data_IF_730100452439
#
_entry.id   IF_730100452439
#
_cell.length_a   1.000
_cell.length_b   1.000
_cell.length_c   1.000
_cell.angle_alpha   90.00
_cell.angle_beta   90.00
_cell.angle_gamma   90.00
#
_symmetry.space_group_name_H-M   'P 1'
#
loop_
_entity.id
_entity.type
_entity.pdbx_description
1 polymer ?
#
# COMPACT_ATOMS: atom_id res chain seq x y z
N UNK A 1 -39.07 -6.58 21.59
CA UNK A 1 -38.77 -6.75 20.33
C UNK A 1 -37.67 -6.01 19.90
N UNK A 2 -38.13 -4.59 20.00
CA UNK A 2 -37.54 -3.46 19.88
C UNK A 2 -36.44 -3.08 20.47
N UNK A 3 -35.69 -4.19 21.52
CA UNK A 3 -34.34 -3.55 22.00
C UNK A 3 -33.16 -4.53 21.08
N UNK A 4 -34.04 -5.65 20.98
CA UNK A 4 -32.73 -6.43 19.86
C UNK A 4 -32.94 -5.74 18.57
N UNK A 5 -34.00 -5.33 17.88
CA UNK A 5 -33.76 -4.31 16.37
C UNK A 5 -32.23 -3.20 16.58
N UNK A 6 -32.92 -2.70 17.78
CA UNK A 6 -32.18 -1.38 18.09
C UNK A 6 -30.42 -1.64 18.10
N UNK A 7 -30.79 -2.74 19.17
CA UNK A 7 -28.74 -3.48 19.42
C UNK A 7 -28.07 -3.96 18.16
N UNK A 8 -29.28 -4.39 17.02
CA UNK A 8 -28.79 -4.96 15.83
C UNK A 8 -28.24 -3.81 14.97
N UNK A 9 -28.87 -2.46 15.08
CA UNK A 9 -29.10 -1.34 14.22
C UNK A 9 -27.48 -0.84 14.69
N UNK A 10 -27.06 -0.69 15.88
CA UNK A 10 -26.22 0.12 16.55
C UNK A 10 -24.99 -1.48 16.11
N UNK A 11 -24.94 -2.25 16.18
CA UNK A 11 -23.81 -3.24 15.65
C UNK A 11 -23.27 -2.92 14.20
N UNK A 12 -24.84 -2.46 13.33
CA UNK A 12 -24.44 -2.79 11.96
C UNK A 12 -23.22 -1.43 11.68
N UNK A 13 -24.64 -0.26 12.54
CA UNK A 13 -23.28 0.89 12.32
C UNK A 13 -21.71 1.24 12.87
N UNK A 14 -21.62 0.33 14.11
CA UNK A 14 -20.42 0.15 14.33
C UNK A 14 -19.40 -0.42 13.42
N UNK A 15 -19.91 -1.83 12.63
CA UNK A 15 -19.09 -2.32 11.50
C UNK A 15 -18.97 -1.02 10.40
N UNK A 16 -20.01 -0.64 10.22
CA UNK A 16 -20.02 0.00 9.33
C UNK A 16 -18.66 1.26 9.37
N UNK A 17 -18.34 2.09 10.19
CA UNK A 17 -17.47 2.62 10.86
C UNK A 17 -16.37 2.26 10.79
N UNK A 18 -16.21 0.60 11.59
CA UNK A 18 -14.44 -0.19 11.64
C UNK A 18 -14.34 0.13 10.31
N UNK A 19 -15.38 -0.92 9.42
CA UNK A 19 -14.57 -0.75 7.96
C UNK A 19 -14.09 0.97 7.12
N UNK A 20 -15.08 2.00 7.49
CA UNK A 20 -14.63 3.44 6.97
C UNK A 20 -13.20 3.60 7.62
N UNK A 21 -12.99 3.38 8.82
CA UNK A 21 -11.63 3.58 9.35
C UNK A 21 -10.90 2.68 8.75
N UNK A 22 -10.93 1.10 8.57
CA UNK A 22 -9.60 0.74 7.86
C UNK A 22 -9.47 0.63 6.29
N UNK A 23 -10.58 1.67 5.53
CA UNK A 23 -10.40 2.05 4.43
C UNK A 23 -9.66 3.39 4.71
N UNK A 24 -9.80 3.72 5.26
CA UNK A 24 -8.86 5.08 5.18
C UNK A 24 -7.58 4.87 5.81
N UNK A 25 -7.38 4.12 6.83
CA UNK A 25 -5.77 3.99 7.44
C UNK A 25 -5.21 3.14 5.63
N UNK A 26 -5.72 2.04 5.12
CA UNK A 26 -4.62 1.75 4.61
C UNK A 26 -4.82 2.85 2.92
N UNK A 27 -5.84 3.77 2.83
CA UNK A 27 -5.49 4.63 1.87
C UNK A 27 -4.47 5.10 1.69
N UNK A 28 -4.26 5.70 3.43
CA UNK A 28 -3.22 6.39 3.95
C UNK A 28 -1.73 5.88 3.61
N UNK A 29 -1.82 4.28 3.86
CA UNK A 29 -0.81 3.56 3.86
C UNK A 29 -0.23 3.22 2.38
N UNK A 30 -0.95 3.65 1.11
CA UNK A 30 -1.28 3.20 -0.24
C UNK A 30 -0.64 4.73 -0.64
N UNK A 31 -0.79 5.61 -0.34
CA UNK A 31 -0.23 7.18 -0.13
C UNK A 31 1.26 7.26 0.19
N UNK A 32 1.83 6.72 1.10
CA UNK A 32 3.08 6.32 1.60
C UNK A 32 3.64 5.85 1.24
N UNK A 33 3.14 4.93 0.38
CA UNK A 33 3.85 3.48 0.04
C UNK A 33 4.19 4.68 -1.90
N UNK A 34 3.12 5.18 -2.40
CA UNK A 34 3.35 5.27 -3.59
C UNK A 34 4.32 7.10 -3.72
N UNK A 35 4.50 8.07 -2.27
CA UNK A 35 5.52 8.35 -2.06
C UNK A 35 6.79 8.06 -2.23
N UNK A 36 6.88 6.83 -1.82
CA UNK A 36 8.25 6.26 -1.50
C UNK A 36 8.93 5.61 -2.92
N UNK A 37 7.61 5.20 -3.90
CA UNK A 37 8.18 4.91 -5.31
C UNK A 37 8.53 5.72 -6.13
N UNK A 38 8.18 7.07 -5.67
CA UNK A 38 8.54 8.49 -6.38
C UNK A 38 9.92 9.09 -6.18
N UNK A 39 10.63 8.27 -5.00
CA UNK A 39 11.71 8.54 -4.87
C UNK A 39 12.96 7.41 -5.89
N UNK A 40 12.57 6.82 -6.29
CA UNK A 40 13.11 5.43 -6.85
C UNK A 40 14.23 6.24 -8.45
N UNK A 41 13.31 7.41 -9.20
CA UNK A 41 14.15 7.37 -10.09
C UNK A 41 15.64 8.05 -9.86
N UNK A 42 15.99 9.10 -8.85
CA UNK A 42 16.74 9.90 -8.89
C UNK A 42 17.77 8.58 -8.03
N UNK A 43 17.72 8.06 -7.40
CA UNK A 43 18.45 7.06 -6.63
C UNK A 43 19.07 6.12 -7.88
N UNK A 44 17.93 5.29 -9.18
CA UNK A 44 18.44 4.35 -9.39
C UNK A 44 19.04 5.21 -10.83
N UNK A 45 19.26 6.27 -11.27
CA UNK A 45 20.22 7.15 -12.17
C UNK A 45 21.56 7.00 -11.69
N UNK A 46 21.67 7.57 -10.35
CA UNK A 46 22.66 7.58 -9.25
C UNK A 46 23.75 6.31 -9.24
N UNK A 47 22.58 5.43 -8.95
CA UNK A 47 23.36 3.97 -8.75
C UNK A 47 23.95 3.48 -10.06
N UNK A 48 23.42 4.05 -11.37
CA UNK A 48 23.51 3.16 -12.21
C UNK A 48 25.02 4.10 -13.34
N UNK A 49 25.24 5.42 -13.30
CA UNK A 49 26.24 6.19 -13.23
C UNK A 49 27.36 5.78 -11.92
N UNK A 50 27.46 5.14 -11.10
CA UNK A 50 28.64 5.13 -9.99
C UNK A 50 28.40 3.55 -10.55
N UNK A 51 27.70 2.46 -11.05
CA UNK A 51 28.41 1.37 -11.53
C UNK A 51 28.75 1.44 -12.58
N UNK A 52 28.95 2.41 -13.58
CA UNK A 52 30.06 2.34 -14.75
C UNK A 52 31.88 2.22 -14.34
N UNK A 53 31.67 2.97 -12.18
CA UNK A 53 33.51 2.75 -11.65
C UNK A 53 33.82 1.61 -11.81
N UNK A 54 34.55 0.80 -13.01
CA UNK A 54 35.06 -0.19 -12.82
C UNK A 54 35.34 -0.97 -11.52
N UNK A 55 36.21 0.08 -10.40
CA UNK A 55 36.49 -0.34 -9.19
C UNK A 55 35.34 -0.73 -7.75
N UNK A 56 34.22 -0.49 -8.31
CA UNK A 56 33.58 -0.68 -7.50
C UNK A 56 32.16 -1.20 -8.37
N UNK A 57 32.20 -1.52 -9.15
CA UNK A 57 30.91 -2.26 -10.87
C UNK A 57 29.87 -3.06 -9.61
N UNK A 58 30.58 -4.10 -9.22
CA UNK A 58 29.76 -5.58 -8.28
C UNK A 58 28.89 -5.05 -7.43
N UNK A 59 29.79 -4.47 -6.83
CA UNK A 59 29.00 -3.63 -5.32
C UNK A 59 27.96 -2.35 -6.06
N UNK A 60 28.10 -2.13 -6.78
CA UNK A 60 27.02 -1.19 -7.55
C UNK A 60 25.83 -1.83 -8.24
N UNK A 61 26.07 -2.58 -8.51
CA UNK A 61 25.38 -4.20 -9.95
C UNK A 61 24.48 -4.59 -8.36
N UNK A 62 25.31 -5.09 -7.36
CA UNK A 62 24.54 -5.73 -6.42
C UNK A 62 23.20 -5.15 -5.63
N UNK A 63 24.01 -3.51 -5.36
CA UNK A 63 23.21 -2.52 -4.68
C UNK A 63 21.62 -1.84 -5.51
N UNK A 64 22.25 -1.97 -6.87
CA UNK A 64 20.68 -2.10 -8.01
C UNK A 64 19.91 -2.64 -8.02
N UNK A 65 20.45 -4.39 -7.79
CA UNK A 65 19.16 -5.51 -7.67
C UNK A 65 18.54 -5.46 -6.48
N UNK A 66 19.29 -5.07 -5.77
CA UNK A 66 18.47 -5.02 -4.36
C UNK A 66 17.70 -3.83 -4.60
N UNK A 67 17.56 -3.00 -4.59
CA UNK A 67 16.38 -1.59 -4.88
C UNK A 67 15.22 -2.14 -6.03
N UNK A 68 15.99 -3.05 -7.17
CA UNK A 68 15.31 -3.11 -8.04
C UNK A 68 13.99 -4.42 -7.61
N UNK A 69 14.31 -4.91 -6.62
CA UNK A 69 13.72 -6.33 -5.60
C UNK A 69 12.98 -5.75 -4.99
N UNK A 70 13.79 -4.31 -4.12
CA UNK A 70 12.73 -3.66 -2.97
C UNK A 70 11.26 -2.74 -3.36
N UNK A 71 11.60 -2.11 -4.43
CA UNK A 71 10.14 -1.70 -5.65
C UNK A 71 9.36 -2.62 -6.39
N UNK A 72 9.89 -3.73 -6.46
CA UNK A 72 9.28 -4.91 -7.39
C UNK A 72 8.13 -5.38 -5.43
N UNK A 73 8.80 -5.59 -4.73
CA UNK A 73 8.15 -5.81 -3.46
C UNK A 73 6.74 -4.50 -3.15
N UNK A 74 7.26 -3.49 -3.32
CA UNK A 74 6.43 -1.86 -2.79
C UNK A 74 4.91 -2.23 -3.86
N UNK A 75 5.78 -2.17 -5.53
CA UNK A 75 4.83 -2.31 -5.86
C UNK A 75 3.55 -3.56 -5.87
N UNK A 76 3.85 -4.49 -5.84
CA UNK A 76 3.17 -5.74 -5.10
C UNK A 76 2.13 -5.23 -4.02
N UNK A 77 2.76 -4.80 -2.96
CA UNK A 77 2.06 -4.24 -1.50
C UNK A 77 0.97 -3.28 -1.93
N UNK A 78 1.55 -2.44 -2.64
CA UNK A 78 0.63 -1.08 -2.99
C UNK A 78 -1.04 -1.98 -3.73
N UNK A 79 -0.83 -3.16 -5.33
CA UNK A 79 -1.84 -3.69 -5.46
C UNK A 79 -2.71 -4.72 -4.29
N UNK A 80 -1.58 -5.48 -3.46
CA UNK A 80 -2.83 -6.02 -2.81
C UNK A 80 -3.53 -5.16 -1.74
N UNK A 81 -3.31 -3.95 -1.65
CA UNK A 81 -3.56 -2.93 -0.48
C UNK A 81 -4.84 -2.57 -1.20
N UNK A 82 -4.55 -2.37 -2.20
CA UNK A 82 -5.48 -1.17 -3.43
C UNK A 82 -7.01 -2.69 -3.56
N UNK A 83 -6.44 -3.35 -3.67
CA UNK A 83 -7.29 -4.34 -3.93
C UNK A 83 -8.35 -4.54 -2.77
N UNK A 84 -7.65 -5.09 -1.92
CA UNK A 84 -8.32 -4.81 -0.04
C UNK A 84 -9.23 -3.94 0.00
N UNK A 85 -9.17 -2.31 -0.73
CA UNK A 85 -9.87 -1.54 0.09
C UNK A 85 -10.87 -1.46 -1.02
N UNK A 86 -10.85 -1.71 -2.75
CA UNK A 86 -11.55 -2.26 -3.15
C UNK A 86 -12.65 -3.24 -2.97
N UNK A 87 -12.42 -3.93 -2.04
CA UNK A 87 -13.33 -5.84 -1.53
C UNK A 87 -14.05 -4.89 0.33
N UNK A 88 -13.41 -4.07 0.77
CA UNK A 88 -13.91 -3.17 1.90
C UNK A 88 -15.00 -2.36 1.08
N UNK A 89 -14.71 -1.42 -0.05
CA UNK A 89 -15.67 -0.52 -0.99
C UNK A 89 -17.11 -1.23 -0.94
N UNK A 90 -16.57 -2.34 -1.46
CA UNK A 90 -17.77 -3.26 -2.22
C UNK A 90 -18.53 -3.56 -1.48
N UNK A 91 -18.11 -4.36 0.03
CA UNK A 91 -18.90 -4.63 0.99
C UNK A 91 -19.42 -3.21 1.83
N UNK A 92 -18.96 -1.88 2.15
CA UNK A 92 -19.82 -1.00 2.37
C UNK A 92 -20.85 -0.53 1.50
N UNK A 93 -20.16 -0.68 0.29
CA UNK A 93 -21.36 -0.55 -0.81
C UNK A 93 -23.00 -1.82 -1.12
N UNK A 94 -23.00 -2.49 0.07
CA UNK A 94 -23.84 -3.41 0.21
C UNK A 94 -24.55 -3.07 1.87
N UNK A 95 -23.76 -2.36 2.64
CA UNK A 95 -24.27 -1.57 4.19
C UNK A 95 -25.10 -0.74 3.65
N UNK A 96 -25.02 0.01 2.43
CA UNK A 96 -25.40 1.03 2.27
C UNK A 96 -27.49 1.21 1.82
#
# INVERSE_FOLDING_TARGET
IEAKFNDLLEKEAQKKREFEAQKAQLEAEVEDLKAKEQGKEKLFEKLKKDSEVRWLRDKYKQVLNNYDTYYKNIAKMIREKEQKISELEAMLSVMN
#
